data_IF_139007115696
#
_entry.id   IF_139007115696
#
_cell.length_a   1.000
_cell.length_b   1.000
_cell.length_c   1.000
_cell.angle_alpha   90.00
_cell.angle_beta   90.00
_cell.angle_gamma   90.00
#
_symmetry.space_group_name_H-M   'P 1'
#
loop_
_entity.id
_entity.type
_entity.pdbx_description
1 polymer ?
2 non-polymer ?
3 water ?
#
# COMPACT_ATOMS: atom_id res chain seq x y z
N UNK A 2 0.55 -3.40 -2.75
CA UNK A 2 -0.46 -3.00 -1.77
C UNK A 2 -1.79 -2.73 -2.45
N UNK A 3 -2.55 -3.80 -2.68
CA UNK A 3 -3.95 -3.68 -3.03
C UNK A 3 -4.66 -2.85 -1.95
N UNK A 4 -5.90 -2.45 -2.23
CA UNK A 4 -6.76 -1.96 -1.18
C UNK A 4 -6.95 -3.02 -0.09
N UNK A 5 -6.76 -4.29 -0.44
CA UNK A 5 -6.98 -5.37 0.54
C UNK A 5 -5.98 -5.30 1.69
N UNK A 6 -4.68 -5.24 1.37
CA UNK A 6 -3.69 -5.13 2.45
C UNK A 6 -3.92 -3.87 3.26
N UNK A 7 -4.19 -2.75 2.58
CA UNK A 7 -4.42 -1.49 3.28
C UNK A 7 -5.58 -1.62 4.28
N UNK A 8 -6.62 -2.36 3.92
CA UNK A 8 -7.78 -2.48 4.79
C UNK A 8 -7.58 -3.51 5.92
N UNK A 9 -6.81 -4.58 5.68
CA UNK A 9 -6.54 -5.51 6.78
C UNK A 9 -5.73 -4.83 7.88
N UNK A 10 -4.84 -3.92 7.50
CA UNK A 10 -4.10 -3.13 8.50
C UNK A 10 -5.05 -2.28 9.33
N UNK A 11 -5.98 -1.57 8.68
CA UNK A 11 -6.87 -0.66 9.41
C UNK A 11 -8.01 -1.38 10.12
N UNK A 12 -8.28 -2.63 9.78
CA UNK A 12 -9.39 -3.36 10.36
C UNK A 12 -8.97 -4.55 11.22
N UNK A 13 -7.84 -5.18 10.92
CA UNK A 13 -7.37 -6.32 11.69
C UNK A 13 -8.26 -7.55 11.63
N UNK A 14 -7.66 -8.68 11.28
CA UNK A 14 -8.37 -9.95 11.22
C UNK A 14 -8.79 -10.39 12.61
N UNK A 15 -10.04 -10.86 12.74
CA UNK A 15 -10.57 -11.26 14.04
C UNK A 15 -11.61 -12.35 13.83
N UNK A 16 -11.19 -13.61 14.05
CA UNK A 16 -12.00 -14.79 13.73
C UNK A 16 -13.23 -14.95 14.61
N UNK A 17 -13.40 -14.09 15.62
CA UNK A 17 -14.46 -14.17 16.62
C UNK A 17 -15.07 -12.78 16.71
N UNK A 18 -16.36 -12.73 17.02
CA UNK A 18 -17.13 -11.50 16.92
C UNK A 18 -16.76 -10.53 18.05
N UNK A 19 -16.22 -9.38 17.68
CA UNK A 19 -15.78 -8.32 18.58
C UNK A 19 -16.67 -7.09 18.43
N UNK A 20 -16.23 -5.98 19.02
CA UNK A 20 -16.90 -4.69 18.87
C UNK A 20 -15.99 -3.71 18.15
N UNK A 21 -16.57 -2.91 17.25
CA UNK A 21 -15.78 -1.92 16.52
C UNK A 21 -15.52 -0.71 17.39
N UNK A 22 -15.11 0.41 16.77
CA UNK A 22 -14.89 1.66 17.50
C UNK A 22 -16.22 2.27 18.07
N UNK A 23 -17.29 1.50 17.97
CA UNK A 23 -18.56 1.77 18.62
C UNK A 23 -19.05 0.45 19.22
N UNK A 24 -20.25 0.47 19.82
CA UNK A 24 -20.81 -0.74 20.39
C UNK A 24 -21.43 -1.66 19.35
N UNK A 25 -21.16 -1.38 18.07
CA UNK A 25 -21.67 -2.17 16.98
C UNK A 25 -20.82 -3.43 16.83
N UNK A 26 -21.45 -4.59 16.94
CA UNK A 26 -20.70 -5.83 16.87
C UNK A 26 -20.17 -6.06 15.46
N UNK A 27 -19.03 -6.72 15.37
CA UNK A 27 -18.24 -6.79 14.15
C UNK A 27 -17.55 -8.14 14.12
N UNK A 28 -17.09 -8.54 12.93
CA UNK A 28 -16.45 -9.83 12.75
C UNK A 28 -15.42 -9.70 11.65
N UNK A 29 -14.41 -10.57 11.70
CA UNK A 29 -13.47 -10.70 10.59
C UNK A 29 -12.66 -9.45 10.38
N UNK A 30 -12.56 -9.05 9.11
CA UNK A 30 -11.81 -7.87 8.70
C UNK A 30 -12.79 -6.71 8.49
N UNK A 31 -13.48 -6.32 9.56
CA UNK A 31 -14.25 -5.10 9.55
C UNK A 31 -15.72 -5.23 9.16
N UNK A 32 -16.24 -6.44 8.99
CA UNK A 32 -17.62 -6.61 8.56
C UNK A 32 -18.58 -6.23 9.69
N UNK A 33 -19.25 -5.10 9.52
CA UNK A 33 -20.27 -4.68 10.46
C UNK A 33 -21.42 -5.69 10.45
N UNK A 34 -21.69 -6.28 11.62
CA UNK A 34 -22.77 -7.25 11.71
C UNK A 34 -24.11 -6.56 11.94
N UNK A 35 -24.16 -5.63 12.89
CA UNK A 35 -25.42 -5.00 13.28
C UNK A 35 -25.07 -3.85 14.21
N UNK A 36 -25.98 -2.88 14.29
CA UNK A 36 -25.89 -1.78 15.23
C UNK A 36 -26.73 -1.98 16.49
N UNK A 37 -27.43 -3.11 16.61
CA UNK A 37 -28.22 -3.39 17.80
C UNK A 37 -27.29 -3.59 19.00
N UNK A 38 -27.76 -3.29 20.22
CA UNK A 38 -26.83 -3.34 21.36
C UNK A 38 -26.43 -4.75 21.77
N UNK A 39 -27.24 -5.77 21.56
CA UNK A 39 -26.98 -7.05 22.19
C UNK A 39 -27.06 -8.21 21.20
N UNK A 40 -26.12 -9.13 21.38
CA UNK A 40 -25.65 -10.24 20.53
C UNK A 40 -26.71 -11.18 19.96
N UNK A 41 -27.99 -10.86 20.06
CA UNK A 41 -28.96 -11.69 19.36
C UNK A 41 -28.70 -11.55 17.88
N UNK A 42 -28.92 -10.34 17.36
CA UNK A 42 -28.63 -10.03 15.97
C UNK A 42 -27.28 -10.60 15.52
N UNK A 43 -26.25 -10.35 16.31
CA UNK A 43 -24.86 -10.69 16.05
C UNK A 43 -24.60 -11.90 15.15
N UNK A 44 -24.82 -13.12 15.67
CA UNK A 44 -24.57 -14.33 14.89
C UNK A 44 -25.86 -14.87 14.26
N UNK A 45 -26.99 -14.18 14.42
CA UNK A 45 -28.04 -14.33 13.43
C UNK A 45 -27.50 -13.96 12.05
N UNK A 46 -26.94 -12.76 11.95
CA UNK A 46 -26.44 -12.24 10.68
C UNK A 46 -25.15 -12.90 10.24
N UNK A 47 -24.41 -13.52 11.17
CA UNK A 47 -23.16 -14.20 10.83
C UNK A 47 -23.43 -15.43 9.95
N UNK A 48 -24.25 -16.36 10.45
CA UNK A 48 -24.61 -17.53 9.64
C UNK A 48 -25.44 -17.12 8.43
N UNK A 49 -26.26 -16.08 8.57
CA UNK A 49 -26.91 -15.47 7.41
C UNK A 49 -25.90 -14.98 6.37
N UNK A 50 -24.68 -14.63 6.79
CA UNK A 50 -23.67 -14.12 5.87
C UNK A 50 -22.72 -15.19 5.34
N UNK A 51 -22.44 -16.23 6.12
CA UNK A 51 -21.44 -17.22 5.73
C UNK A 51 -21.96 -18.17 4.66
N UNK A 55 -21.94 -22.84 7.81
CA UNK A 55 -21.09 -22.83 8.99
C UNK A 55 -21.74 -21.96 10.07
N UNK A 56 -21.67 -22.42 11.33
CA UNK A 56 -22.24 -21.70 12.46
C UNK A 56 -21.10 -21.23 13.39
N UNK A 57 -21.47 -20.80 14.60
CA UNK A 57 -20.46 -20.38 15.56
C UNK A 57 -19.66 -19.22 15.01
N UNK A 58 -18.35 -19.25 15.22
CA UNK A 58 -17.52 -18.18 14.67
C UNK A 58 -16.66 -18.72 13.52
N UNK A 59 -15.74 -17.91 13.00
CA UNK A 59 -15.32 -18.02 11.60
C UNK A 59 -13.84 -18.37 11.48
N UNK A 60 -13.48 -18.98 10.34
CA UNK A 60 -12.12 -19.31 9.93
C UNK A 60 -11.63 -18.31 8.88
N UNK A 61 -10.31 -18.15 8.78
CA UNK A 61 -9.70 -17.23 7.82
C UNK A 61 -10.21 -17.45 6.39
N UNK A 62 -10.63 -18.67 6.05
CA UNK A 62 -11.29 -18.91 4.77
C UNK A 62 -12.43 -17.93 4.56
N UNK A 63 -13.33 -17.84 5.55
CA UNK A 63 -14.55 -17.08 5.43
C UNK A 63 -14.38 -15.63 5.85
N UNK A 64 -13.45 -15.34 6.76
CA UNK A 64 -13.18 -13.95 7.15
C UNK A 64 -12.83 -13.10 5.93
N UNK A 65 -11.81 -13.52 5.18
CA UNK A 65 -11.52 -12.82 3.94
C UNK A 65 -12.43 -13.25 2.81
N UNK A 66 -13.50 -14.00 3.11
CA UNK A 66 -14.57 -14.19 2.13
C UNK A 66 -15.67 -13.16 2.32
N UNK A 67 -16.01 -12.81 3.57
CA UNK A 67 -16.82 -11.62 3.81
C UNK A 67 -16.07 -10.37 3.36
N UNK A 68 -14.76 -10.33 3.58
CA UNK A 68 -13.97 -9.14 3.26
C UNK A 68 -13.97 -8.86 1.76
N UNK A 69 -13.79 -9.90 0.94
CA UNK A 69 -13.81 -9.71 -0.50
C UNK A 69 -15.18 -9.27 -1.00
N UNK A 70 -16.25 -9.73 -0.36
CA UNK A 70 -17.59 -9.23 -0.67
C UNK A 70 -17.71 -7.74 -0.37
N UNK A 71 -17.17 -7.31 0.78
CA UNK A 71 -17.42 -5.95 1.25
C UNK A 71 -16.56 -4.92 0.50
N UNK A 72 -15.31 -5.27 0.18
CA UNK A 72 -14.50 -4.43 -0.68
C UNK A 72 -15.23 -4.16 -1.99
N UNK A 73 -15.72 -5.22 -2.64
CA UNK A 73 -16.44 -5.06 -3.89
C UNK A 73 -17.72 -4.24 -3.69
N UNK A 74 -18.36 -4.37 -2.53
CA UNK A 74 -19.59 -3.63 -2.31
C UNK A 74 -19.31 -2.16 -2.09
N UNK A 75 -18.16 -1.82 -1.48
CA UNK A 75 -17.74 -0.43 -1.39
C UNK A 75 -17.48 0.17 -2.77
N UNK A 76 -16.87 -0.62 -3.66
CA UNK A 76 -16.53 -0.11 -4.98
C UNK A 76 -17.80 0.05 -5.82
N UNK A 77 -18.74 -0.89 -5.69
CA UNK A 77 -20.00 -0.76 -6.42
C UNK A 77 -20.80 0.44 -5.93
N UNK A 78 -20.79 0.68 -4.62
CA UNK A 78 -21.50 1.85 -4.10
C UNK A 78 -20.96 3.15 -4.64
N UNK A 79 -19.63 3.24 -4.77
CA UNK A 79 -19.00 4.42 -5.36
C UNK A 79 -19.48 4.63 -6.79
N UNK A 80 -19.38 3.58 -7.62
CA UNK A 80 -19.63 3.74 -9.05
C UNK A 80 -21.09 4.02 -9.37
N UNK A 81 -22.02 3.64 -8.49
CA UNK A 81 -23.42 3.94 -8.68
C UNK A 81 -23.85 5.22 -7.96
N UNK A 82 -22.94 5.92 -7.31
CA UNK A 82 -23.23 7.17 -6.63
C UNK A 82 -22.74 8.32 -7.48
N UNK A 83 -23.64 9.27 -7.76
CA UNK A 83 -23.30 10.33 -8.72
C UNK A 83 -22.27 11.31 -8.17
N UNK A 84 -22.14 11.43 -6.84
CA UNK A 84 -21.09 12.28 -6.27
C UNK A 84 -19.74 11.60 -6.28
N UNK A 85 -19.70 10.31 -5.95
CA UNK A 85 -18.43 9.64 -5.73
C UNK A 85 -17.77 9.24 -7.03
N UNK A 86 -18.56 8.75 -8.01
CA UNK A 86 -17.94 8.27 -9.24
C UNK A 86 -17.02 9.28 -9.93
N UNK A 87 -17.46 10.51 -10.24
CA UNK A 87 -16.54 11.42 -10.93
C UNK A 87 -15.28 11.73 -10.15
N UNK A 88 -15.36 11.82 -8.81
CA UNK A 88 -14.15 11.90 -7.99
C UNK A 88 -13.31 10.64 -8.21
N UNK A 89 -13.93 9.48 -7.99
CA UNK A 89 -13.20 8.22 -8.07
C UNK A 89 -12.57 8.04 -9.45
N UNK A 90 -13.31 8.41 -10.52
CA UNK A 90 -12.75 8.34 -11.87
C UNK A 90 -11.53 9.25 -12.02
N UNK A 91 -11.55 10.41 -11.37
CA UNK A 91 -10.49 11.40 -11.57
C UNK A 91 -9.19 11.02 -10.86
N UNK A 92 -9.25 10.11 -9.90
CA UNK A 92 -8.14 9.87 -8.99
C UNK A 92 -7.21 8.80 -9.54
N UNK A 93 -5.95 8.90 -9.16
CA UNK A 93 -4.97 7.83 -9.37
C UNK A 93 -5.33 6.60 -8.52
N UNK A 94 -4.63 5.50 -8.79
CA UNK A 94 -4.99 4.22 -8.15
C UNK A 94 -4.84 4.29 -6.62
N UNK A 95 -3.81 5.00 -6.15
CA UNK A 95 -3.54 5.07 -4.72
C UNK A 95 -4.69 5.76 -3.99
N UNK A 96 -4.99 7.01 -4.36
CA UNK A 96 -6.07 7.74 -3.72
C UNK A 96 -7.44 7.12 -3.99
N UNK A 97 -7.59 6.36 -5.07
CA UNK A 97 -8.82 5.57 -5.21
C UNK A 97 -8.95 4.59 -4.06
N UNK A 98 -7.83 3.98 -3.66
CA UNK A 98 -7.87 3.06 -2.52
C UNK A 98 -8.24 3.80 -1.24
N UNK A 99 -7.74 5.02 -1.07
CA UNK A 99 -8.12 5.83 0.09
C UNK A 99 -9.62 6.10 0.10
N UNK A 100 -10.19 6.45 -1.05
CA UNK A 100 -11.62 6.68 -1.14
C UNK A 100 -12.40 5.40 -0.84
N UNK A 101 -11.96 4.27 -1.41
CA UNK A 101 -12.62 3.00 -1.12
C UNK A 101 -12.53 2.69 0.37
N UNK A 102 -11.41 3.04 0.99
CA UNK A 102 -11.23 2.80 2.42
C UNK A 102 -12.29 3.57 3.21
N UNK A 103 -12.44 4.87 2.92
CA UNK A 103 -13.48 5.69 3.54
C UNK A 103 -14.86 5.08 3.35
N UNK A 104 -15.20 4.74 2.11
CA UNK A 104 -16.54 4.21 1.84
C UNK A 104 -16.74 2.89 2.56
N UNK A 105 -15.68 2.08 2.62
CA UNK A 105 -15.73 0.84 3.38
C UNK A 105 -16.05 1.12 4.85
N UNK A 106 -15.44 2.16 5.43
CA UNK A 106 -15.67 2.41 6.85
C UNK A 106 -17.01 3.10 7.11
N UNK A 107 -17.43 4.02 6.22
CA UNK A 107 -18.50 4.96 6.52
C UNK A 107 -19.75 4.75 5.70
N UNK A 108 -19.72 3.95 4.64
CA UNK A 108 -20.82 3.87 3.70
C UNK A 108 -20.77 4.98 2.67
N UNK A 109 -21.29 4.70 1.48
CA UNK A 109 -21.26 5.68 0.39
C UNK A 109 -21.91 6.99 0.82
N UNK A 110 -22.97 6.92 1.63
CA UNK A 110 -23.70 8.12 2.05
C UNK A 110 -22.84 9.03 2.91
N UNK A 111 -22.19 8.48 3.93
CA UNK A 111 -21.28 9.28 4.74
C UNK A 111 -20.21 9.98 3.94
N UNK A 112 -19.59 9.27 2.99
CA UNK A 112 -18.53 9.88 2.19
C UNK A 112 -19.13 10.93 1.26
N UNK A 113 -20.31 10.63 0.68
CA UNK A 113 -20.95 11.58 -0.22
C UNK A 113 -21.23 12.91 0.47
N UNK A 114 -21.27 12.91 1.79
CA UNK A 114 -21.50 14.15 2.52
C UNK A 114 -20.35 15.14 2.44
N UNK A 115 -19.17 14.69 2.03
CA UNK A 115 -17.97 15.55 2.05
C UNK A 115 -17.86 16.41 0.80
N UNK A 116 -18.93 17.14 0.46
CA UNK A 116 -19.06 17.71 -0.88
C UNK A 116 -17.88 18.59 -1.26
N UNK A 117 -17.40 19.42 -0.34
CA UNK A 117 -16.28 20.29 -0.70
C UNK A 117 -14.97 19.49 -0.83
N UNK A 118 -14.71 18.60 0.13
CA UNK A 118 -13.48 17.82 0.07
C UNK A 118 -13.42 16.99 -1.19
N UNK A 119 -14.54 16.36 -1.56
CA UNK A 119 -14.57 15.55 -2.78
C UNK A 119 -14.26 16.39 -3.99
N UNK A 120 -14.85 17.59 -4.04
CA UNK A 120 -14.55 18.53 -5.11
C UNK A 120 -13.08 18.91 -5.10
N UNK A 121 -12.50 19.12 -3.91
CA UNK A 121 -11.09 19.50 -3.88
C UNK A 121 -10.22 18.37 -4.39
N UNK A 122 -10.51 17.14 -3.95
CA UNK A 122 -9.81 15.98 -4.49
C UNK A 122 -9.88 15.92 -6.00
N UNK A 123 -11.08 16.13 -6.58
CA UNK A 123 -11.27 16.03 -8.02
C UNK A 123 -10.35 16.98 -8.78
N UNK A 124 -10.07 18.15 -8.22
CA UNK A 124 -9.22 19.10 -8.91
C UNK A 124 -7.80 19.09 -8.36
N UNK A 125 -7.40 17.99 -7.71
CA UNK A 125 -6.01 17.73 -7.34
C UNK A 125 -5.53 18.66 -6.23
N UNK A 126 -6.45 19.30 -5.51
CA UNK A 126 -6.06 20.22 -4.43
C UNK A 126 -5.91 19.43 -3.12
N UNK A 127 -4.83 18.62 -3.08
CA UNK A 127 -4.71 17.62 -2.03
C UNK A 127 -4.57 18.27 -0.65
N UNK A 128 -3.68 19.26 -0.53
CA UNK A 128 -3.48 19.87 0.79
C UNK A 128 -4.77 20.44 1.35
N UNK A 129 -5.53 21.15 0.51
CA UNK A 129 -6.77 21.75 0.98
C UNK A 129 -7.78 20.68 1.36
N UNK A 130 -7.91 19.63 0.56
CA UNK A 130 -8.81 18.53 0.94
C UNK A 130 -8.42 17.96 2.30
N UNK A 131 -7.12 17.90 2.60
CA UNK A 131 -6.64 17.24 3.81
C UNK A 131 -7.00 18.02 5.07
N UNK A 132 -6.73 19.32 5.10
CA UNK A 132 -7.14 20.10 6.26
C UNK A 132 -8.65 20.06 6.41
N UNK A 133 -9.37 20.04 5.28
CA UNK A 133 -10.82 20.00 5.32
C UNK A 133 -11.30 18.69 5.94
N UNK A 134 -10.76 17.56 5.45
CA UNK A 134 -11.19 16.27 5.96
C UNK A 134 -10.88 16.10 7.45
N UNK A 135 -9.87 16.80 7.95
CA UNK A 135 -9.50 16.65 9.36
C UNK A 135 -10.42 17.42 10.30
N UNK A 136 -11.35 18.22 9.79
CA UNK A 136 -12.34 18.89 10.62
C UNK A 136 -13.57 18.04 10.86
N UNK A 137 -13.57 16.80 10.42
CA UNK A 137 -14.78 15.99 10.39
C UNK A 137 -14.98 15.23 11.71
N UNK A 138 -16.23 14.84 11.95
CA UNK A 138 -16.53 13.89 13.02
C UNK A 138 -15.79 12.58 12.78
N UNK A 139 -15.70 12.15 11.53
CA UNK A 139 -14.88 10.99 11.16
C UNK A 139 -13.46 11.11 11.68
N UNK A 140 -12.83 12.29 11.54
CA UNK A 140 -11.48 12.42 12.06
C UNK A 140 -11.48 12.30 13.58
N UNK A 141 -12.50 12.85 14.24
CA UNK A 141 -12.55 12.86 15.71
C UNK A 141 -12.82 11.48 16.28
N UNK A 142 -13.60 10.64 15.58
CA UNK A 142 -13.96 9.32 16.11
C UNK A 142 -12.88 8.27 15.88
N UNK A 143 -12.12 8.33 14.76
CA UNK A 143 -10.98 7.43 14.53
C UNK A 143 -9.81 8.24 13.99
N UNK A 144 -9.09 8.95 14.85
CA UNK A 144 -8.07 9.89 14.35
C UNK A 144 -6.87 9.23 13.67
N UNK A 145 -6.41 8.08 14.17
CA UNK A 145 -5.20 7.49 13.60
C UNK A 145 -5.47 6.82 12.25
N UNK A 146 -6.60 6.13 12.12
CA UNK A 146 -6.93 5.63 10.79
C UNK A 146 -7.19 6.79 9.83
N UNK A 147 -7.90 7.82 10.29
CA UNK A 147 -8.14 8.98 9.45
C UNK A 147 -6.83 9.64 9.05
N UNK A 148 -5.94 9.89 10.02
CA UNK A 148 -4.65 10.48 9.69
C UNK A 148 -3.94 9.70 8.58
N UNK A 149 -4.07 8.37 8.59
CA UNK A 149 -3.42 7.53 7.59
C UNK A 149 -4.07 7.66 6.21
N UNK A 150 -5.41 7.64 6.13
CA UNK A 150 -5.99 7.77 4.79
C UNK A 150 -5.83 9.20 4.27
N UNK A 151 -5.94 10.20 5.15
CA UNK A 151 -5.73 11.59 4.72
C UNK A 151 -4.32 11.78 4.19
N UNK A 152 -3.33 11.23 4.89
CA UNK A 152 -1.95 11.25 4.41
C UNK A 152 -1.84 10.60 3.04
N UNK A 153 -2.54 9.49 2.84
CA UNK A 153 -2.63 8.91 1.50
C UNK A 153 -3.18 9.91 0.50
N UNK A 154 -4.33 10.53 0.80
CA UNK A 154 -4.81 11.56 -0.10
C UNK A 154 -3.77 12.65 -0.27
N UNK A 155 -3.11 13.03 0.83
CA UNK A 155 -2.19 14.16 0.77
C UNK A 155 -1.00 13.84 -0.14
N UNK A 156 -0.42 12.65 -0.02
CA UNK A 156 0.83 12.33 -0.70
C UNK A 156 0.65 11.61 -2.03
N UNK A 157 -0.44 10.86 -2.21
CA UNK A 157 -0.54 9.97 -3.34
C UNK A 157 0.23 8.67 -3.22
N UNK A 158 0.74 8.33 -2.03
CA UNK A 158 1.57 7.15 -1.86
C UNK A 158 1.04 6.25 -0.74
N UNK A 159 1.63 5.07 -0.67
CA UNK A 159 1.33 4.05 0.33
C UNK A 159 2.12 4.20 1.61
N UNK A 160 2.91 5.28 1.75
CA UNK A 160 3.89 5.36 2.84
C UNK A 160 3.25 5.27 4.22
N UNK A 161 2.07 5.87 4.41
CA UNK A 161 1.44 5.76 5.72
C UNK A 161 1.10 4.32 6.08
N UNK A 162 1.15 3.39 5.13
CA UNK A 162 0.91 1.98 5.45
C UNK A 162 2.15 1.11 5.33
N UNK A 163 3.34 1.71 5.29
CA UNK A 163 4.56 0.96 5.08
C UNK A 163 5.36 0.74 6.36
N UNK A 164 6.34 -0.14 6.27
CA UNK A 164 7.23 -0.37 7.40
C UNK A 164 8.15 0.84 7.60
N UNK A 165 8.81 0.88 8.76
CA UNK A 165 9.81 1.92 9.00
C UNK A 165 10.97 1.84 8.01
N UNK A 166 11.29 0.64 7.52
CA UNK A 166 12.32 0.51 6.48
C UNK A 166 11.85 1.10 5.16
N UNK A 167 10.59 0.90 4.80
CA UNK A 167 10.06 1.58 3.62
C UNK A 167 10.20 3.09 3.79
N UNK A 168 9.92 3.62 4.99
CA UNK A 168 9.99 5.07 5.18
C UNK A 168 11.39 5.60 4.92
N UNK A 169 12.39 4.96 5.53
CA UNK A 169 13.78 5.36 5.32
C UNK A 169 14.19 5.24 3.86
N UNK A 170 13.91 4.09 3.25
CA UNK A 170 14.15 3.91 1.82
C UNK A 170 13.60 5.07 1.03
N UNK A 171 12.34 5.43 1.28
CA UNK A 171 11.70 6.53 0.56
C UNK A 171 12.41 7.85 0.84
N UNK A 172 12.83 8.09 2.09
CA UNK A 172 13.58 9.31 2.37
C UNK A 172 14.96 9.30 1.70
N UNK A 173 15.57 8.11 1.51
CA UNK A 173 16.93 8.05 0.99
C UNK A 173 16.98 8.32 -0.52
N UNK A 174 15.96 7.88 -1.25
CA UNK A 174 15.83 8.11 -2.68
C UNK A 174 14.49 8.80 -2.92
N UNK A 175 14.52 10.05 -3.35
CA UNK A 175 13.28 10.83 -3.55
C UNK A 175 13.15 11.33 -4.98
N UNK A 176 11.91 11.41 -5.49
CA UNK A 176 10.67 10.91 -4.88
C UNK A 176 10.23 9.54 -5.39
N UNK A 177 10.94 8.99 -6.37
CA UNK A 177 10.62 7.72 -7.04
C UNK A 177 9.22 7.85 -7.67
N UNK A 178 8.36 6.82 -7.59
CA UNK A 178 7.01 6.84 -8.12
C UNK A 178 5.97 6.90 -7.02
N UNK A 179 4.76 7.41 -7.30
CA UNK A 179 3.73 7.49 -6.27
C UNK A 179 3.43 6.14 -5.63
N UNK A 180 3.34 5.09 -6.44
CA UNK A 180 3.00 3.76 -5.93
C UNK A 180 4.22 2.94 -5.51
N UNK A 181 5.37 3.56 -5.25
CA UNK A 181 6.58 2.78 -4.97
C UNK A 181 6.56 2.20 -3.55
N UNK A 182 6.80 0.89 -3.46
CA UNK A 182 6.92 0.18 -2.19
C UNK A 182 8.25 -0.56 -2.14
N UNK A 183 8.93 -0.50 -1.01
CA UNK A 183 10.16 -1.25 -0.82
C UNK A 183 9.85 -2.71 -0.57
N UNK A 184 10.54 -3.60 -1.30
CA UNK A 184 10.32 -5.03 -1.17
C UNK A 184 11.40 -5.58 -0.25
N UNK A 185 12.65 -5.52 -0.69
CA UNK A 185 13.75 -5.93 0.17
C UNK A 185 15.01 -5.19 -0.24
N UNK A 186 16.07 -5.37 0.56
CA UNK A 186 17.34 -4.71 0.31
C UNK A 186 18.48 -5.64 0.73
N UNK A 187 19.62 -5.53 0.02
CA UNK A 187 20.76 -6.45 0.14
C UNK A 187 22.08 -5.71 0.22
N UNK A 188 22.99 -6.24 1.02
CA UNK A 188 24.36 -5.74 0.96
C UNK A 188 24.97 -6.14 -0.37
N UNK A 189 25.77 -5.24 -0.94
CA UNK A 189 26.56 -5.56 -2.13
C UNK A 189 27.58 -4.46 -2.36
N UNK A 190 28.42 -4.64 -3.39
CA UNK A 190 29.34 -3.63 -3.88
C UNK A 190 28.92 -3.16 -5.27
N UNK A 191 28.88 -1.85 -5.48
CA UNK A 191 28.66 -1.26 -6.79
C UNK A 191 30.01 -0.93 -7.43
N UNK A 192 30.24 -1.44 -8.63
CA UNK A 192 31.57 -1.32 -9.26
C UNK A 192 31.62 -0.02 -10.05
N UNK A 193 32.37 0.94 -9.52
CA UNK A 193 32.58 2.23 -10.17
C UNK A 193 34.06 2.32 -10.50
N UNK A 194 34.73 3.43 -10.19
CA UNK A 194 36.19 3.40 -10.36
C UNK A 194 36.87 2.50 -9.34
N UNK A 195 36.15 2.08 -8.29
CA UNK A 195 36.54 1.01 -7.39
C UNK A 195 35.25 0.36 -6.89
N UNK A 196 35.28 -0.73 -6.13
CA UNK A 196 34.03 -1.33 -5.64
C UNK A 196 33.50 -0.61 -4.40
N UNK A 197 32.39 0.11 -4.57
CA UNK A 197 31.76 0.85 -3.47
C UNK A 197 30.87 -0.09 -2.67
N UNK A 198 31.29 -0.41 -1.44
CA UNK A 198 30.41 -1.02 -0.47
C UNK A 198 29.13 -0.20 -0.31
N UNK A 199 27.99 -0.89 -0.17
CA UNK A 199 26.73 -0.22 0.13
C UNK A 199 25.52 -1.17 0.18
N UNK A 200 24.35 -0.68 -0.23
CA UNK A 200 23.14 -1.51 -0.24
C UNK A 200 22.35 -1.28 -1.52
N UNK A 201 21.85 -2.36 -2.10
CA UNK A 201 20.94 -2.30 -3.23
C UNK A 201 19.51 -2.51 -2.70
N UNK A 202 18.57 -1.68 -3.16
CA UNK A 202 17.17 -1.68 -2.71
C UNK A 202 16.28 -2.12 -3.87
N UNK A 203 15.54 -3.21 -3.67
CA UNK A 203 14.57 -3.65 -4.67
C UNK A 203 13.17 -3.17 -4.26
N UNK A 204 12.50 -2.48 -5.16
CA UNK A 204 11.14 -2.02 -4.96
C UNK A 204 10.31 -2.44 -6.18
N UNK A 205 8.99 -2.34 -6.04
CA UNK A 205 8.12 -2.68 -7.18
C UNK A 205 8.42 -1.82 -8.41
N UNK A 206 8.92 -0.60 -8.25
CA UNK A 206 9.25 0.24 -9.39
C UNK A 206 10.73 0.38 -9.68
N UNK A 207 11.59 0.38 -8.65
CA UNK A 207 12.96 0.83 -8.82
C UNK A 207 13.96 -0.15 -8.20
N UNK A 208 15.11 -0.25 -8.84
CA UNK A 208 16.30 -0.83 -8.25
C UNK A 208 17.23 0.32 -7.86
N UNK A 209 17.53 0.45 -6.57
CA UNK A 209 18.33 1.58 -6.07
C UNK A 209 19.55 1.11 -5.30
N UNK A 210 20.60 1.93 -5.34
CA UNK A 210 21.83 1.64 -4.63
C UNK A 210 22.30 2.86 -3.87
N UNK A 211 22.78 2.65 -2.64
CA UNK A 211 23.34 3.70 -1.82
C UNK A 211 24.69 3.26 -1.28
N UNK A 212 25.69 4.12 -1.42
CA UNK A 212 27.03 3.82 -0.93
C UNK A 212 27.14 4.03 0.59
N UNK A 213 27.67 3.03 1.29
CA UNK A 213 28.00 3.18 2.70
C UNK A 213 29.51 3.36 2.92
N UNK A 214 30.27 3.72 1.88
CA UNK A 214 31.70 3.97 2.03
C UNK A 214 31.87 5.38 2.58
N UNK A 215 32.34 5.50 3.82
CA UNK A 215 32.47 6.82 4.41
C UNK A 215 33.40 7.69 3.56
N UNK A 216 32.97 8.93 3.31
CA UNK A 216 33.60 9.95 2.48
C UNK A 216 33.36 9.75 1.00
N UNK A 217 32.76 8.64 0.57
CA UNK A 217 32.52 8.36 -0.84
C UNK A 217 31.03 8.10 -1.03
N UNK A 218 30.23 9.16 -0.93
CA UNK A 218 28.81 8.98 -1.18
C UNK A 218 28.58 8.80 -2.67
N UNK A 219 27.64 7.92 -3.01
CA UNK A 219 27.19 7.72 -4.39
C UNK A 219 25.83 7.01 -4.36
N UNK A 220 24.91 7.46 -5.20
CA UNK A 220 23.59 6.86 -5.28
C UNK A 220 23.26 6.54 -6.74
N UNK A 221 22.42 5.53 -6.92
CA UNK A 221 21.96 5.13 -8.24
C UNK A 221 20.49 4.71 -8.14
N UNK A 222 19.66 5.31 -8.98
CA UNK A 222 18.25 4.92 -9.09
C UNK A 222 18.03 4.43 -10.51
N UNK A 223 17.45 3.24 -10.63
CA UNK A 223 17.22 2.65 -11.93
C UNK A 223 15.75 2.25 -11.94
N UNK A 224 14.91 2.89 -12.74
CA UNK A 224 13.53 2.42 -12.87
C UNK A 224 13.55 1.06 -13.55
N UNK A 225 12.74 0.14 -13.00
CA UNK A 225 12.75 -1.22 -13.52
C UNK A 225 12.36 -1.26 -14.99
N UNK A 226 11.52 -0.32 -15.44
CA UNK A 226 11.11 -0.35 -16.84
C UNK A 226 12.15 0.24 -17.79
N UNK A 227 13.27 0.76 -17.27
CA UNK A 227 14.42 1.12 -18.10
C UNK A 227 15.47 0.01 -18.16
N UNK A 228 15.30 -1.08 -17.42
CA UNK A 228 16.26 -2.19 -17.45
C UNK A 228 15.95 -3.06 -18.67
N UNK A 229 16.94 -3.25 -19.54
CA UNK A 229 16.77 -4.16 -20.66
C UNK A 229 17.27 -5.58 -20.36
N UNK A 230 18.53 -5.72 -19.96
CA UNK A 230 19.10 -7.03 -19.69
C UNK A 230 19.50 -7.15 -18.23
N UNK A 231 19.42 -8.37 -17.73
CA UNK A 231 19.63 -8.70 -16.33
C UNK A 231 20.40 -10.03 -16.30
N UNK A 232 21.71 -9.95 -16.15
CA UNK A 232 22.58 -11.09 -16.38
C UNK A 232 23.34 -11.50 -15.13
N UNK A 233 23.47 -12.81 -14.92
CA UNK A 233 24.38 -13.32 -13.90
C UNK A 233 25.79 -13.33 -14.48
N UNK A 234 26.69 -12.55 -13.86
CA UNK A 234 28.02 -12.37 -14.41
C UNK A 234 28.74 -13.72 -14.49
N UNK A 235 29.28 -14.03 -15.68
CA UNK A 235 29.86 -15.36 -15.93
C UNK A 235 31.04 -15.64 -15.02
N UNK A 236 31.91 -14.67 -14.80
CA UNK A 236 33.17 -14.91 -14.11
C UNK A 236 33.10 -14.61 -12.61
N UNK A 237 31.95 -14.17 -12.09
CA UNK A 237 31.82 -13.85 -10.66
C UNK A 237 30.48 -14.36 -10.15
N UNK A 238 30.53 -15.37 -9.28
CA UNK A 238 29.33 -16.03 -8.78
C UNK A 238 28.50 -15.15 -7.88
N UNK A 239 29.09 -14.15 -7.24
CA UNK A 239 28.37 -13.26 -6.36
C UNK A 239 27.82 -12.01 -7.07
N UNK A 240 27.80 -11.97 -8.40
CA UNK A 240 27.67 -10.70 -9.11
C UNK A 240 26.54 -10.74 -10.12
N UNK A 241 25.72 -9.69 -10.13
CA UNK A 241 24.64 -9.48 -11.08
C UNK A 241 24.95 -8.21 -11.85
N UNK A 242 24.74 -8.23 -13.17
CA UNK A 242 24.91 -7.03 -13.95
C UNK A 242 23.58 -6.61 -14.56
N UNK A 243 23.36 -5.30 -14.61
CA UNK A 243 22.10 -4.67 -15.00
C UNK A 243 22.38 -3.74 -16.17
N UNK A 244 21.66 -3.93 -17.27
CA UNK A 244 21.87 -3.18 -18.50
C UNK A 244 20.63 -2.36 -18.80
N UNK A 245 20.79 -1.05 -18.91
CA UNK A 245 19.66 -0.18 -19.16
C UNK A 245 19.65 0.28 -20.61
N UNK A 246 18.63 1.08 -20.92
CA UNK A 246 18.53 1.94 -22.09
C UNK A 246 19.88 2.58 -22.40
N UNK A 247 20.65 2.94 -21.35
CA UNK A 247 21.75 3.87 -21.49
C UNK A 247 23.03 3.47 -20.76
N UNK A 248 23.10 2.32 -20.09
CA UNK A 248 24.28 2.03 -19.27
C UNK A 248 24.25 0.58 -18.80
N UNK A 249 25.40 0.12 -18.28
CA UNK A 249 25.53 -1.21 -17.71
C UNK A 249 26.11 -1.10 -16.31
N UNK A 250 25.42 -1.67 -15.31
CA UNK A 250 25.83 -1.59 -13.92
C UNK A 250 26.08 -2.99 -13.36
N UNK A 251 27.17 -3.14 -12.62
CA UNK A 251 27.56 -4.42 -12.06
C UNK A 251 27.62 -4.31 -10.55
N UNK A 252 26.97 -5.24 -9.88
CA UNK A 252 26.96 -5.35 -8.43
C UNK A 252 27.45 -6.72 -8.05
N UNK A 253 28.33 -6.77 -7.02
CA UNK A 253 28.83 -8.05 -6.53
C UNK A 253 28.74 -8.15 -5.01
N UNK A 254 29.29 -9.23 -4.44
CA UNK A 254 29.28 -9.39 -3.01
C UNK A 254 27.94 -9.78 -2.42
N UNK A 255 27.02 -10.31 -3.22
CA UNK A 255 25.76 -10.77 -2.69
C UNK A 255 25.96 -12.05 -1.89
N UNK A 256 25.41 -12.08 -0.68
CA UNK A 256 25.38 -13.31 0.11
C UNK A 256 24.75 -14.44 -0.69
N UNK A 257 23.51 -14.26 -1.12
CA UNK A 257 22.74 -15.28 -1.83
C UNK A 257 22.39 -14.74 -3.22
N UNK A 258 23.35 -14.86 -4.15
CA UNK A 258 23.21 -14.13 -5.41
C UNK A 258 22.04 -14.67 -6.24
N UNK A 259 22.02 -15.97 -6.51
CA UNK A 259 20.93 -16.51 -7.32
C UNK A 259 19.55 -16.26 -6.71
N UNK A 260 19.46 -16.12 -5.39
CA UNK A 260 18.19 -15.74 -4.78
C UNK A 260 17.85 -14.28 -5.09
N UNK A 261 18.84 -13.39 -5.01
CA UNK A 261 18.60 -12.00 -5.39
C UNK A 261 18.22 -11.91 -6.86
N UNK A 262 18.80 -12.77 -7.70
CA UNK A 262 18.59 -12.67 -9.14
C UNK A 262 17.18 -13.14 -9.52
N UNK A 263 16.72 -14.25 -8.94
CA UNK A 263 15.37 -14.69 -9.26
C UNK A 263 14.34 -13.66 -8.83
N UNK A 264 14.48 -13.11 -7.62
CA UNK A 264 13.52 -12.14 -7.13
C UNK A 264 13.51 -10.90 -8.02
N UNK A 265 14.69 -10.36 -8.33
CA UNK A 265 14.76 -9.19 -9.19
C UNK A 265 14.10 -9.47 -10.53
N UNK A 266 14.35 -10.65 -11.11
CA UNK A 266 13.75 -11.02 -12.37
C UNK A 266 12.23 -11.08 -12.26
N UNK A 267 11.72 -11.60 -11.14
CA UNK A 267 10.27 -11.69 -10.99
C UNK A 267 9.65 -10.31 -10.83
N UNK A 268 10.22 -9.48 -9.96
CA UNK A 268 9.67 -8.13 -9.78
C UNK A 268 9.80 -7.35 -11.10
N UNK A 269 10.87 -7.59 -11.84
CA UNK A 269 11.10 -6.86 -13.08
C UNK A 269 10.11 -7.27 -14.16
N UNK A 270 9.77 -8.56 -14.23
CA UNK A 270 8.82 -9.02 -15.24
C UNK A 270 7.51 -8.26 -15.13
N UNK A 271 7.01 -8.10 -13.90
CA UNK A 271 5.78 -7.34 -13.67
C UNK A 271 5.83 -5.98 -14.37
N UNK A 272 6.74 -5.10 -13.94
CA UNK A 272 6.77 -3.72 -14.43
C UNK A 272 7.18 -3.59 -15.90
X LIG B 1 -21.29 -13.87 -4.23
X LIG B 1 -21.72 -12.94 -5.24
X LIG B 1 -22.12 -13.71 -6.50
X LIG B 1 -22.56 -12.84 -7.55
X LIG B 1 -21.73 -13.27 -8.63
X LIG B 1 -22.18 -12.73 -9.98
X LIG B 1 -21.22 -13.21 -10.94
X LIG B 1 -21.48 -12.76 -12.28
X LIG B 1 -21.89 -11.28 -12.30
X LIG B 1 -20.85 -10.47 -11.75
X LIG B 1 -20.22 -9.66 -12.75
X LIG B 1 -19.00 -10.35 -13.38
X LIG B 1 -18.05 -10.64 -12.35
X LIG B 1 -17.67 -9.50 -11.60
X LIG B 1 -16.82 -10.00 -10.45
X LIG B 1 -16.46 -8.90 -9.66
X LIG B 1 -15.23 -9.17 -8.98
X LIG B 1 -14.81 -7.82 -8.44
X LIG B 1 -14.69 -6.95 -9.58
X LIG B 1 -14.63 -5.58 -9.12
X LIG B 1 -13.17 -5.09 -8.96
X LIG B 1 -12.43 -5.88 -8.00
X LIG B 1 -11.02 -5.72 -8.27
X LIG B 1 -10.19 -6.87 -7.68
X LIG B 1 -8.80 -6.59 -8.03
X LIG B 1 -7.83 -7.31 -7.23
X LIG B 1 -7.57 -8.71 -7.82
X LIG B 1 -6.61 -9.41 -7.02
#
# INVERSE_FOLDING_TARGET
GSNIFEMLRIDEGLRLKIYKNTEGYYTIGIGHLLTKSPSLNAAKSELDKAIGRNTNGVITKDEAEKLFNQDVDAAVRGILRNAKLKPVYDSLDAVRRAALINMVFQMGETGVAGFTNSLRMLQQKRWDEAAVNLAKSRWYNQTPNRAKRVITTFRTGTWDAYGSEANKKFRQMFKPLAPNTRLITDYFCYFHREFPYQGRIYLSNTHLCFNSTVLNWMAKLQIPLNEIKYLDKVTTNSSAISVETVTNRYTFSGFIARDEVFQLITRVWSKENLTN
2PE O1 C2 C3 O4 C5 C6 O7 C8 C9 O10 C11 C12 O13 C14 C15 O16 C17 C18 O19 C20 C21 O22 C23 C24 O25 C26 C27 O28
#
